data_IF_706828312447
#
_entry.id   IF_706828312447
#
_cell.length_a   1.000
_cell.length_b   1.000
_cell.length_c   1.000
_cell.angle_alpha   90.00
_cell.angle_beta   90.00
_cell.angle_gamma   90.00
#
_symmetry.space_group_name_H-M   'P 1'
#
loop_
_entity.id
_entity.type
_entity.pdbx_description
1 polymer ?
#
# COMPACT_ATOMS: atom_id res chain seq x y z
N UNK A 1 -11.35 -8.10 25.07
CA UNK A 1 -10.16 -9.05 25.56
C UNK A 1 -9.05 -7.90 26.03
N UNK A 2 -8.68 -8.07 27.45
CA UNK A 2 -7.12 -6.83 28.06
C UNK A 2 -6.49 -7.05 27.12
N UNK A 3 -5.45 -5.89 27.13
CA UNK A 3 -4.27 -5.99 26.56
C UNK A 3 -2.93 -7.80 26.76
N UNK A 4 -3.34 -7.83 28.08
CA UNK A 4 -2.32 -8.87 28.84
C UNK A 4 -3.24 -10.47 28.06
N UNK A 5 -4.16 -10.82 28.11
CA UNK A 5 -5.04 -11.38 27.07
C UNK A 5 -4.24 -11.65 25.80
N UNK A 6 -4.29 -10.40 24.88
CA UNK A 6 -3.96 -10.04 23.40
C UNK A 6 -2.59 -10.14 23.39
N UNK A 7 -1.22 -10.44 24.35
CA UNK A 7 0.16 -10.53 24.72
C UNK A 7 0.35 -12.59 24.99
N UNK A 8 -0.67 -13.04 25.39
CA UNK A 8 -0.50 -14.23 25.84
C UNK A 8 -0.61 -14.74 23.95
N UNK A 9 -1.16 -14.29 22.52
CA UNK A 9 -1.43 -14.85 21.48
C UNK A 9 -0.06 -14.25 20.55
N UNK A 10 0.14 -15.15 19.73
CA UNK A 10 1.19 -14.86 18.62
C UNK A 10 1.03 -13.88 17.78
N UNK A 11 1.99 -13.20 16.86
CA UNK A 11 1.41 -12.17 16.33
C UNK A 11 0.39 -12.69 14.89
N UNK A 12 0.16 -13.62 14.73
CA UNK A 12 -0.87 -14.22 13.77
C UNK A 12 -2.10 -13.68 14.44
N UNK A 13 -2.09 -14.58 15.74
CA UNK A 13 -3.69 -14.77 16.96
C UNK A 13 -3.74 -13.00 17.21
N UNK A 14 -2.95 -12.53 17.47
CA UNK A 14 -3.12 -10.93 17.69
C UNK A 14 -4.22 -10.20 16.22
N UNK A 15 -3.41 -10.51 15.34
CA UNK A 15 -3.55 -9.96 13.95
C UNK A 15 -5.38 -10.64 13.81
N UNK A 16 -5.42 -11.67 13.74
CA UNK A 16 -7.12 -12.04 13.55
C UNK A 16 -8.21 -11.51 14.62
N UNK A 17 -7.44 -11.47 15.73
CA UNK A 17 -8.43 -11.32 16.49
C UNK A 17 -8.58 -9.42 16.28
N UNK A 18 -8.04 -8.95 16.34
CA UNK A 18 -7.78 -7.48 15.88
C UNK A 18 -8.58 -7.48 14.62
N UNK A 19 -8.09 -7.48 13.71
CA UNK A 19 -9.35 -7.46 12.21
C UNK A 19 -10.49 -7.89 12.93
N UNK A 20 -11.06 -9.22 13.19
CA UNK A 20 -12.56 -9.59 13.46
C UNK A 20 -13.12 -8.76 14.42
N UNK A 21 -12.54 -8.17 15.55
CA UNK A 21 -13.07 -6.93 16.43
C UNK A 21 -13.50 -5.90 15.51
N UNK A 22 -12.11 -5.08 14.86
CA UNK A 22 -12.70 -4.07 13.57
C UNK A 22 -14.06 -4.36 12.75
N UNK A 23 -13.89 -5.87 12.09
CA UNK A 23 -14.73 -5.97 11.59
C UNK A 23 -16.60 -5.71 12.25
N UNK A 24 -16.36 -6.53 13.31
CA UNK A 24 -17.74 -6.58 14.24
C UNK A 24 -18.33 -5.19 14.53
N UNK A 25 -17.10 -4.36 14.99
CA UNK A 25 -17.55 -3.18 15.86
C UNK A 25 -17.82 -2.15 14.92
N UNK A 26 -17.29 -2.09 13.15
CA UNK A 26 -16.96 -1.22 12.08
C UNK A 26 -16.29 0.13 12.73
N UNK A 27 -15.56 -0.28 13.55
CA UNK A 27 -14.40 1.24 14.01
C UNK A 27 -12.89 0.54 14.67
N UNK A 28 -12.42 1.07 14.30
CA UNK A 28 -10.94 1.01 14.84
C UNK A 28 -10.38 1.76 15.65
N UNK A 29 -9.02 1.72 16.68
CA UNK A 29 -8.36 2.59 17.49
C UNK A 29 -7.13 3.03 16.68
N UNK A 30 -6.91 4.27 16.91
CA UNK A 30 -5.23 5.14 16.38
C UNK A 30 -5.00 6.19 17.65
N UNK A 31 -3.69 6.28 17.29
CA UNK A 31 -3.42 7.25 18.40
C UNK A 31 -3.12 8.98 17.67
N UNK A 32 -3.85 9.66 18.50
CA UNK A 32 -3.91 11.08 17.97
C UNK A 32 -2.76 11.94 18.96
N UNK A 33 -1.78 12.89 18.32
CA UNK A 33 -1.18 13.76 19.58
C UNK A 33 -1.90 14.99 19.73
N UNK A 34 -1.70 15.84 21.01
CA UNK A 34 -2.49 16.83 21.03
C UNK A 34 -2.80 17.92 20.11
N UNK A 35 -1.64 18.18 18.95
CA UNK A 35 -2.09 18.50 18.01
C UNK A 35 -3.51 18.56 16.83
N UNK A 36 -3.89 17.43 17.46
CA UNK A 36 -4.63 16.84 16.32
C UNK A 36 -3.78 16.02 14.92
N UNK A 37 -2.50 15.81 15.08
CA UNK A 37 -2.04 14.83 13.84
C UNK A 37 -2.02 13.16 14.73
N UNK A 38 -1.90 12.80 13.48
CA UNK A 38 -2.13 11.11 13.60
C UNK A 38 -0.72 10.76 13.54
N UNK A 39 -0.47 9.72 14.84
CA UNK A 39 0.82 9.31 14.96
C UNK A 39 1.57 8.28 14.40
N UNK A 40 2.40 8.28 13.47
CA UNK A 40 2.97 7.39 12.63
C UNK A 40 4.11 6.64 13.11
N UNK A 41 4.63 5.71 13.36
CA UNK A 41 6.41 5.60 13.91
C UNK A 41 7.19 5.63 12.86
N UNK A 42 8.19 6.00 13.22
CA UNK A 42 9.38 6.39 12.86
C UNK A 42 9.82 5.29 11.78
N UNK A 43 10.52 5.46 10.63
CA UNK A 43 11.13 4.59 9.74
C UNK A 43 10.69 4.28 8.12
N UNK A 44 11.24 3.67 7.33
CA UNK A 44 10.77 3.49 6.27
C UNK A 44 10.58 1.97 5.72
N UNK A 45 9.69 1.55 5.03
CA UNK A 45 7.84 2.71 4.53
C UNK A 45 7.65 2.74 5.97
N UNK A 46 6.93 4.12 5.62
CA UNK A 46 5.98 4.77 6.29
C UNK A 46 4.50 3.87 6.68
N UNK A 47 4.36 3.58 8.33
CA UNK A 47 3.15 2.87 8.19
C UNK A 47 2.03 3.20 9.43
N UNK A 48 0.74 3.36 9.09
CA UNK A 48 -0.01 3.44 9.84
C UNK A 48 -0.62 2.38 11.31
N UNK A 49 -0.23 3.29 12.21
CA UNK A 49 -0.99 1.60 13.38
C UNK A 49 -2.79 2.05 13.56
N UNK A 50 -3.08 0.50 13.27
CA UNK A 50 -4.35 0.69 13.91
C UNK A 50 -4.54 -0.53 14.65
N UNK A 51 -5.85 -0.55 16.26
CA UNK A 51 -5.83 -1.85 16.79
C UNK A 51 -7.71 -2.19 16.81
N UNK A 52 -7.59 -3.09 17.54
CA UNK A 52 -9.34 -3.74 17.47
C UNK A 52 -10.14 -2.74 18.72
N UNK A 53 -9.08 -2.60 19.62
CA UNK A 53 -10.01 -1.92 21.01
C UNK A 53 -9.01 -0.67 21.78
N UNK A 54 -10.05 -0.10 22.90
CA UNK A 54 -9.16 1.33 23.15
C UNK A 54 -7.87 0.83 24.05
N UNK A 55 -8.33 0.04 24.68
CA UNK A 55 -7.27 -0.38 25.67
C UNK A 55 -6.15 -1.10 25.21
N UNK A 56 -6.11 -1.39 24.14
CA UNK A 56 -5.09 -2.45 23.05
C UNK A 56 -4.21 -0.97 22.56
N UNK A 57 -4.87 0.03 22.07
CA UNK A 57 -4.31 1.55 21.69
C UNK A 57 -3.40 2.59 23.16
N UNK A 58 -4.15 2.55 23.70
CA UNK A 58 -4.13 2.78 25.55
C UNK A 58 -2.40 2.17 25.92
N UNK A 59 -2.65 1.34 25.65
CA UNK A 59 -1.19 0.28 26.30
C UNK A 59 0.13 0.54 25.60
N UNK A 60 -0.37 1.22 24.52
CA UNK A 60 0.79 1.48 23.83
C UNK A 60 0.95 2.85 23.45
N UNK A 61 0.25 3.88 24.21
CA UNK A 61 0.58 5.01 24.68
C UNK A 61 2.08 5.19 25.75
N UNK A 62 3.43 4.62 24.88
CA UNK A 62 4.41 4.72 25.61
C UNK A 62 5.78 4.93 24.76
N UNK A 63 6.69 4.94 25.13
CA UNK A 63 8.12 5.14 24.44
C UNK A 63 8.12 6.33 23.22
N UNK A 64 7.77 7.20 23.30
CA UNK A 64 7.36 8.12 22.70
C UNK A 64 6.22 8.79 22.37
N UNK A 65 5.25 7.94 22.31
CA UNK A 65 3.60 8.01 22.17
C UNK A 65 2.58 8.67 23.54
N UNK A 66 3.62 8.77 24.78
CA UNK A 66 2.80 9.17 26.00
C UNK A 66 2.15 10.35 26.27
N UNK A 67 2.07 11.35 25.23
CA UNK A 67 1.22 12.45 25.27
C UNK A 67 0.22 12.29 24.18
N UNK A 68 -0.30 10.81 23.44
CA UNK A 68 -1.26 10.58 22.54
C UNK A 68 -2.50 10.10 23.18
N UNK A 69 -3.37 10.40 22.64
CA UNK A 69 -4.95 9.54 23.00
C UNK A 69 -5.15 8.68 21.87
N UNK A 70 -5.49 7.65 22.71
CA UNK A 70 -6.70 6.47 21.91
C UNK A 70 -7.63 7.48 21.33
N UNK A 71 -8.24 6.96 19.80
CA UNK A 71 -8.96 7.76 19.24
C UNK A 71 -10.28 6.79 18.60
N UNK A 72 -11.26 6.31 18.52
CA UNK A 72 -11.76 5.88 17.61
C UNK A 72 -12.11 6.33 16.25
N UNK A 73 -11.88 5.43 15.53
CA UNK A 73 -12.23 6.08 13.65
C UNK A 73 -12.98 4.79 13.33
N UNK A 74 -14.45 5.54 13.38
CA UNK A 74 -15.12 4.74 12.24
C UNK A 74 -14.77 4.63 10.60
N UNK A 75 -15.03 4.05 10.05
CA UNK A 75 -14.96 3.31 8.41
C UNK A 75 -14.95 4.95 7.38
N UNK A 76 -16.16 5.60 7.84
CA UNK A 76 -16.81 6.93 7.55
C UNK A 76 -15.71 7.84 7.46
N UNK A 77 -15.24 8.18 8.63
CA UNK A 77 -14.82 8.83 8.52
C UNK A 77 -13.14 8.69 8.83
N UNK A 78 -12.25 7.57 8.35
CA UNK A 78 -11.31 6.94 7.75
C UNK A 78 -11.79 7.37 6.30
N UNK A 79 -12.22 6.90 5.85
CA UNK A 79 -12.51 7.07 4.22
C UNK A 79 -12.59 8.24 3.88
N UNK A 80 -13.28 9.45 4.57
CA UNK A 80 -13.27 10.77 4.14
C UNK A 80 -12.54 11.52 4.38
N UNK A 81 -11.98 11.46 5.67
CA UNK A 81 -10.93 12.44 6.04
C UNK A 81 -9.49 11.56 6.07
N UNK A 82 -9.13 10.96 6.77
CA UNK A 82 -8.07 10.02 7.27
C UNK A 82 -7.53 9.51 6.19
N UNK A 83 -7.83 8.45 5.06
CA UNK A 83 -7.53 7.93 3.85
C UNK A 83 -6.60 9.07 2.70
N UNK A 84 -7.20 9.91 2.90
CA UNK A 84 -6.49 10.88 1.43
C UNK A 84 -5.63 11.34 1.84
N UNK A 85 -5.42 11.49 3.28
CA UNK A 85 -4.22 12.10 3.97
C UNK A 85 -3.07 10.95 4.31
N UNK A 86 -3.60 9.98 4.20
CA UNK A 86 -2.47 8.95 4.13
C UNK A 86 -1.81 8.50 2.65
N UNK A 87 -2.47 8.76 1.81
CA UNK A 87 -2.35 8.49 0.37
C UNK A 87 -1.59 9.51 -0.47
N UNK A 88 -1.74 11.09 -0.06
CA UNK A 88 -0.84 11.86 0.38
C UNK A 88 -0.19 12.23 0.35
N UNK A 89 0.39 11.04 1.92
CA UNK A 89 1.68 11.19 2.62
C UNK A 89 2.47 10.23 2.22
N UNK A 90 2.19 9.11 1.08
CA UNK A 90 2.96 8.19 0.68
C UNK A 90 2.57 6.60 2.25
N UNK A 91 1.59 7.24 2.76
CA UNK A 91 1.21 6.02 3.73
C UNK A 91 0.43 4.85 3.51
N UNK A 92 1.33 3.33 2.76
CA UNK A 92 -0.31 2.89 1.65
C UNK A 92 0.14 1.09 2.68
N UNK A 93 0.73 1.49 3.49
CA UNK A 93 0.33 -0.16 4.51
C UNK A 93 0.09 0.54 6.43
N UNK A 94 -0.53 -0.49 6.67
CA UNK A 94 -1.33 -0.54 7.77
C UNK A 94 -0.66 -1.80 8.93
N UNK A 95 0.05 -0.70 10.18
CA UNK A 95 0.51 -1.94 10.46
C UNK A 95 -0.50 -2.67 12.14
N UNK A 96 -1.01 -3.79 11.85
CA UNK A 96 -2.25 -4.26 12.58
C UNK A 96 -1.58 -4.20 13.81
N UNK A 97 -1.93 -3.92 14.98
CA UNK A 97 -2.16 -4.80 16.48
C UNK A 97 -0.73 -4.77 16.58
N UNK A 98 0.11 -3.48 16.91
CA UNK A 98 1.56 -3.56 17.58
C UNK A 98 1.12 -3.14 19.27
N UNK A 99 2.04 -4.50 19.70
CA UNK A 99 2.30 -4.03 21.29
C UNK A 99 3.46 -3.56 21.75
N UNK A 100 3.60 -2.39 22.22
CA UNK A 100 5.12 -2.02 22.67
C UNK A 100 6.05 -2.99 21.84
N UNK A 101 6.80 -3.70 22.59
CA UNK A 101 8.52 -4.37 21.76
C UNK A 101 7.28 -5.72 21.12
N UNK A 102 6.50 -5.89 20.57
CA UNK A 102 5.92 -7.09 19.86
C UNK A 102 5.62 -6.12 18.66
N UNK A 103 5.88 -7.22 17.30
CA UNK A 103 5.74 -6.89 16.05
C UNK A 103 3.95 -6.74 15.96
N UNK A 104 3.88 -5.47 15.36
CA UNK A 104 2.18 -6.17 14.80
C UNK A 104 2.22 -6.88 13.49
N UNK A 105 0.92 -6.69 12.34
CA UNK A 105 0.92 -7.61 11.11
C UNK A 105 1.12 -5.94 10.24
N UNK A 106 1.99 -6.26 9.13
CA UNK A 106 1.56 -5.33 8.29
C UNK A 106 1.15 -5.85 7.17
N UNK A 107 0.43 -5.08 6.42
CA UNK A 107 -0.90 -5.08 5.28
C UNK A 107 -0.52 -3.78 4.48
N UNK A 108 -1.15 -4.18 3.49
CA UNK A 108 -1.24 -3.32 2.44
C UNK A 108 -2.92 -2.61 2.52
N UNK A 109 -3.18 -1.25 2.61
CA UNK A 109 -3.94 -0.52 3.38
C UNK A 109 -5.46 -1.05 2.42
N UNK A 110 -5.61 -1.71 1.42
CA UNK A 110 -6.22 -2.13 0.44
C UNK A 110 -6.59 -3.66 0.68
N UNK A 111 -5.84 -4.41 1.05
CA UNK A 111 -5.95 -5.78 2.29
C UNK A 111 -6.84 -5.28 3.49
N UNK A 112 -6.17 -4.20 4.11
CA UNK A 112 -6.97 -3.79 5.30
C UNK A 112 -8.27 -3.71 5.22
N UNK A 113 -8.96 -2.98 3.95
CA UNK A 113 -10.70 -2.87 3.86
C UNK A 113 -11.30 -4.20 2.95
N UNK A 114 -10.85 -4.91 2.52
CA UNK A 114 -11.00 -6.67 2.31
C UNK A 114 -11.40 -6.89 3.71
N UNK A 115 -10.54 -7.39 4.55
CA UNK A 115 -10.62 -7.84 5.62
C UNK A 115 -11.40 -7.03 6.86
N UNK A 116 -11.66 -5.96 6.66
CA UNK A 116 -12.43 -5.47 7.61
C UNK A 116 -13.80 -5.21 6.60
N UNK A 117 -14.14 -5.39 5.80
CA UNK A 117 -15.32 -5.28 5.29
C UNK A 117 -15.76 -3.80 4.72
N UNK A 118 -14.23 -2.67 4.28
CA UNK A 118 -14.61 -1.83 3.63
C UNK A 118 -15.39 -1.75 2.80
N UNK A 119 -16.35 -1.31 2.02
CA UNK A 119 -16.65 -1.30 0.45
C UNK A 119 -15.76 -0.02 0.00
N UNK A 120 -15.41 -0.35 -0.88
CA UNK A 120 -14.66 0.78 -1.62
C UNK A 120 -15.50 1.36 -2.64
N UNK A 121 -16.81 0.58 -2.99
CA UNK A 121 -17.25 1.35 -3.94
C UNK A 121 -17.76 2.59 -4.02
N UNK A 122 -17.76 3.26 -3.36
CA UNK A 122 -18.51 4.59 -3.23
C UNK A 122 -16.70 5.62 -3.24
N UNK A 123 -15.76 4.94 -3.51
CA UNK A 123 -14.37 5.59 -3.98
C UNK A 123 -14.51 5.52 -5.58
N UNK A 124 -14.91 6.57 -6.19
CA UNK A 124 -14.89 6.99 -7.77
C UNK A 124 -13.92 6.04 -8.45
N UNK A 125 -14.16 5.49 -9.12
CA UNK A 125 -13.17 4.17 -9.58
C UNK A 125 -11.37 5.17 -10.23
N UNK A 126 -12.10 6.59 -10.04
CA UNK A 126 -10.78 7.45 -10.62
C UNK A 126 -9.49 7.60 -9.43
N UNK A 127 -9.92 7.25 -8.14
CA UNK A 127 -8.76 7.64 -6.81
C UNK A 127 -8.38 6.18 -6.24
N UNK A 128 -8.60 4.81 -6.22
CA UNK A 128 -8.54 4.18 -5.39
C UNK A 128 -7.14 2.90 -6.68
N UNK A 129 -7.41 3.32 -7.59
CA UNK A 129 -6.49 2.30 -9.12
C UNK A 129 -4.92 3.48 -8.99
N UNK A 130 -5.12 3.65 -7.92
CA UNK A 130 -3.24 4.72 -8.80
C UNK A 130 -2.54 4.18 -7.72
N UNK A 131 -2.67 3.27 -6.90
CA UNK A 131 -1.34 2.97 -5.44
C UNK A 131 -1.86 1.51 -5.07
N UNK A 132 -2.66 0.64 -5.23
CA UNK A 132 -2.73 -0.66 -5.62
C UNK A 132 -3.23 -1.18 -7.06
N UNK A 133 -2.80 -0.47 -7.88
CA UNK A 133 -2.73 -1.71 -8.75
C UNK A 133 -2.57 -3.33 -8.19
N UNK A 134 -3.79 -4.27 -7.94
CA UNK A 134 -3.56 -5.82 -8.61
C UNK A 134 -2.84 -4.73 -9.79
N UNK A 135 -1.39 -5.79 -10.23
CA UNK A 135 -0.61 -4.94 -11.79
C UNK A 135 -1.59 -5.97 -12.33
N UNK A 136 -2.44 -5.23 -13.07
CA UNK A 136 -2.79 -5.14 -14.04
C UNK A 136 -2.04 -3.99 -14.94
N UNK A 137 -1.35 -4.28 -15.74
CA UNK A 137 0.15 -3.86 -16.24
C UNK A 137 -0.66 -2.45 -16.73
N UNK A 138 -0.05 -1.66 -16.40
CA UNK A 138 -0.60 0.10 -17.19
C UNK A 138 -0.27 0.09 -18.65
N UNK A 139 -0.46 -1.60 -19.04
CA UNK A 139 0.16 -1.51 -20.54
C UNK A 139 -0.78 -2.72 -20.99
N UNK A 140 -1.27 -3.02 -21.58
CA UNK A 140 -2.61 -4.27 -22.18
C UNK A 140 -1.66 -4.97 -22.13
N UNK A 141 -1.61 -6.45 -21.77
CA UNK A 141 -1.05 -7.98 -22.04
C UNK A 141 -0.50 -8.09 -23.70
N UNK A 142 -1.49 -7.58 -24.25
CA UNK A 142 -1.21 -7.96 -25.93
C UNK A 142 -0.18 -6.83 -26.33
N UNK A 143 -0.15 -5.70 -25.67
CA UNK A 143 0.66 -4.54 -25.94
C UNK A 143 2.26 -4.98 -24.98
N UNK A 144 2.15 -5.20 -23.92
CA UNK A 144 3.38 -5.99 -23.44
C UNK A 144 3.69 -6.93 -23.94
N UNK A 145 3.26 -7.65 -24.19
CA UNK A 145 4.01 -8.76 -25.17
C UNK A 145 4.62 -8.82 -26.74
N UNK A 146 3.45 -7.70 -27.28
CA UNK A 146 4.54 -7.29 -28.49
C UNK A 146 5.63 -6.20 -28.85
N UNK A 147 5.86 -5.47 -27.26
CA UNK A 147 6.71 -4.70 -26.69
C UNK A 147 7.72 -5.90 -26.78
N UNK A 148 7.88 -6.84 -26.19
CA UNK A 148 9.36 -8.31 -25.93
C UNK A 148 9.89 -8.37 -27.38
N UNK A 149 8.58 -8.38 -28.40
CA UNK A 149 8.73 -9.55 -29.65
C UNK A 149 9.72 -8.21 -30.07
N UNK A 150 8.91 -6.97 -30.09
CA UNK A 150 9.31 -5.83 -30.79
C UNK A 150 11.01 -5.17 -30.46
N UNK A 151 11.41 -5.18 -28.97
CA UNK A 151 12.38 -4.89 -28.15
C UNK A 151 13.86 -6.46 -28.54
N UNK A 152 13.09 -7.56 -28.72
CA UNK A 152 14.19 -8.40 -29.09
C UNK A 152 14.79 -8.62 -30.51
N UNK A 153 13.94 -8.18 -31.62
CA UNK A 153 14.34 -7.87 -32.76
C UNK A 153 15.02 -6.26 -33.08
N UNK A 154 14.99 -5.64 -32.02
CA UNK A 154 15.48 -3.70 -32.55
C UNK A 154 16.65 -4.40 -31.81
N UNK A 155 16.69 -4.46 -30.78
CA UNK A 155 18.17 -4.89 -29.85
C UNK A 155 18.99 -5.62 -30.50
N UNK A 156 18.75 -6.86 -31.13
CA UNK A 156 19.66 -7.67 -32.19
C UNK A 156 20.28 -6.73 -33.10
N UNK A 157 19.27 -5.81 -33.70
CA UNK A 157 19.91 -5.04 -34.79
C UNK A 157 21.03 -3.72 -34.56
N UNK A 158 20.33 -2.72 -33.17
CA UNK A 158 20.64 -1.29 -33.06
C UNK A 158 21.31 -1.63 -31.29
N UNK A 159 21.24 -2.73 -30.80
CA UNK A 159 22.07 -2.63 -29.68
C UNK A 159 21.05 -1.70 -28.38
N UNK A 160 21.23 -1.77 -27.24
CA UNK A 160 21.13 -1.38 -26.34
C UNK A 160 21.77 0.08 -26.57
N UNK A 161 21.04 1.61 -26.02
CA UNK A 161 21.74 2.61 -25.63
C UNK A 161 21.41 2.88 -24.38
N UNK A 162 20.71 2.25 -23.45
CA UNK A 162 21.23 2.60 -22.19
C UNK A 162 20.10 2.96 -21.82
N UNK A 163 18.66 3.59 -22.64
CA UNK A 163 17.76 4.38 -22.40
C UNK A 163 16.54 3.69 -22.13
N UNK A 164 15.36 4.17 -22.27
CA UNK A 164 14.13 3.47 -22.53
C UNK A 164 13.63 4.09 -24.19
N UNK A 165 14.41 4.36 -24.99
CA UNK A 165 13.52 4.89 -26.29
C UNK A 165 13.05 3.86 -26.83
N UNK A 166 13.07 3.00 -27.22
CA UNK A 166 12.31 2.04 -28.17
C UNK A 166 11.37 1.64 -27.13
N UNK A 167 11.37 1.38 -25.88
CA UNK A 167 9.85 0.68 -25.32
C UNK A 167 8.97 2.04 -25.27
N UNK A 168 9.57 3.61 -25.41
CA UNK A 168 8.84 4.69 -25.28
C UNK A 168 8.14 4.85 -26.49
N UNK A 169 8.94 4.95 -27.47
CA UNK A 169 8.48 4.54 -29.04
C UNK A 169 7.75 3.87 -29.03
N UNK A 170 7.75 2.27 -28.94
CA UNK A 170 6.62 1.88 -29.17
C UNK A 170 5.11 1.72 -28.03
N UNK A 171 5.21 2.35 -26.79
CA UNK A 171 4.05 2.31 -26.07
C UNK A 171 3.32 3.58 -26.73
N UNK A 172 4.18 4.42 -26.99
CA UNK A 172 3.23 6.02 -27.72
C UNK A 172 2.21 5.45 -29.00
N UNK A 173 3.35 4.51 -29.53
CA UNK A 173 2.22 4.14 -30.90
C UNK A 173 1.45 3.24 -30.91
N UNK A 174 1.12 2.37 -29.58
CA UNK A 174 0.55 1.58 -29.68
C UNK A 174 -0.60 2.24 -28.52
N UNK A 175 -0.72 3.66 -28.26
CA UNK A 175 -1.98 4.24 -27.78
C UNK A 175 -1.97 4.26 -26.54
N UNK A 176 -1.04 3.87 -25.51
CA UNK A 176 -0.85 3.68 -23.95
C UNK A 176 -1.03 4.78 -23.91
N UNK A 177 -2.14 5.38 -22.67
CA UNK A 177 -2.28 6.84 -22.45
C UNK A 177 -1.38 7.39 -21.27
N UNK A 178 -1.08 6.57 -19.90
CA UNK A 178 -0.01 7.26 -19.18
C UNK A 178 1.20 6.67 -19.38
N UNK A 179 2.14 7.11 -20.38
CA UNK A 179 3.29 7.18 -20.50
C UNK A 179 4.31 7.07 -19.06
N UNK A 180 4.10 8.07 -18.20
CA UNK A 180 4.68 7.80 -16.75
C UNK A 180 4.89 6.80 -16.04
N UNK A 181 3.74 6.27 -15.91
CA UNK A 181 2.84 5.34 -15.24
C UNK A 181 3.40 3.94 -15.61
N UNK A 182 3.44 3.69 -16.83
CA UNK A 182 3.87 2.54 -17.64
C UNK A 182 5.49 2.29 -17.67
N UNK A 183 6.44 3.66 -17.47
CA UNK A 183 7.69 3.83 -17.63
C UNK A 183 8.07 3.30 -15.65
N UNK A 184 7.54 4.23 -15.29
CA UNK A 184 7.24 3.62 -13.60
C UNK A 184 7.12 2.20 -13.08
N UNK A 185 6.01 1.84 -14.05
CA UNK A 185 6.08 0.17 -13.70
C UNK A 185 7.15 -0.31 -14.50
N UNK A 186 7.77 -0.70 -15.32
CA UNK A 186 8.16 -0.94 -16.09
C UNK A 186 10.21 -1.39 -14.90
N UNK A 187 10.24 0.24 -14.58
CA UNK A 187 11.39 0.46 -13.66
C UNK A 187 10.94 -0.19 -12.44
N UNK A 188 10.09 -0.69 -11.85
CA UNK A 188 9.95 -1.05 -10.88
C UNK A 188 9.64 -2.93 -10.81
N UNK A 189 10.07 -3.08 -12.05
CA UNK A 189 10.26 -4.13 -12.23
C UNK A 189 11.48 -4.78 -12.49
N UNK A 190 12.65 -3.94 -12.69
CA UNK A 190 14.00 -3.82 -12.96
C UNK A 190 13.93 -3.26 -14.35
N UNK A 191 13.64 -2.66 -15.31
CA UNK A 191 13.50 -2.15 -16.57
C UNK A 191 13.76 -0.72 -16.79
N UNK A 192 15.48 -0.01 -16.64
CA UNK A 192 15.75 1.00 -16.95
C UNK A 192 15.95 1.26 -17.90
N UNK A 193 16.44 0.34 -18.89
CA UNK A 193 16.93 0.61 -20.15
C UNK A 193 16.13 -0.59 -21.11
N UNK A 194 15.93 -0.66 -22.74
CA UNK A 194 15.34 -1.54 -23.39
C UNK A 194 15.56 -2.68 -23.14
N UNK A 195 17.14 -3.14 -23.16
CA UNK A 195 17.30 -4.72 -22.81
C UNK A 195 17.01 -5.14 -21.67
N UNK A 196 16.95 -3.79 -20.49
CA UNK A 196 16.70 -4.66 -19.11
C UNK A 196 15.11 -4.81 -19.03
N UNK A 197 14.51 -4.03 -20.06
CA UNK A 197 13.16 -4.30 -20.19
C UNK A 197 12.66 -5.66 -20.79
N UNK A 198 13.84 -5.82 -21.76
CA UNK A 198 13.68 -7.50 -22.03
C UNK A 198 14.05 -8.88 -21.17
N UNK A 199 14.92 -8.28 -20.43
CA UNK A 199 15.66 -9.51 -19.82
C UNK A 199 14.86 -9.55 -18.11
N UNK A 200 13.92 -8.31 -17.89
CA UNK A 200 13.67 -8.73 -15.86
C UNK A 200 12.20 -8.11 -16.28
N UNK A 201 11.38 -7.94 -17.32
CA UNK A 201 10.16 -7.43 -17.93
C UNK A 201 9.29 -8.86 -18.08
N UNK A 202 9.95 -9.27 -19.12
CA UNK A 202 9.43 -10.82 -19.66
C UNK A 202 8.86 -11.62 -18.90
N UNK A 203 9.15 -12.22 -17.57
CA UNK A 203 9.12 -13.24 -16.62
C UNK A 203 7.70 -13.25 -16.91
#
# INVERSE_FOLDING_TARGET
MTPEELLKLDWMGRFKQSIQTIKDNKVFWVLKNPNGSYSIPEGRPKKFCVWGEESHAQYNCTDGWEDTIPTAMSFEDFMSGLYPRLKKGKVNTILVSPMRNRRGKEIPITEFFERVGIETDTISNNDVLSDHKVILTPIDDKILKGLFDYLDEKLGTEGCKNDLTLTVAYLKNHGVKDLDNAIAWLQSKGGYCDCEVLANVEE
#
